data_IF_736868287012
#
_entry.id   IF_736868287012
#
_cell.length_a   1.000
_cell.length_b   1.000
_cell.length_c   1.000
_cell.angle_alpha   90.00
_cell.angle_beta   90.00
_cell.angle_gamma   90.00
#
_symmetry.space_group_name_H-M   'P 1'
#
loop_
_entity.id
_entity.type
_entity.pdbx_description
1 polymer ?
#
# COMPACT_ATOMS: atom_id res chain seq x y z
N UNK A 1 -60.27 -18.68 9.55
CA UNK A 1 -59.24 -17.30 9.71
C UNK A 1 -57.84 -18.10 9.92
N UNK A 2 -57.03 -17.83 8.78
CA UNK A 2 -55.35 -17.99 9.35
C UNK A 2 -54.86 -16.72 9.71
N UNK A 3 -54.16 -16.81 11.21
CA UNK A 3 -53.53 -15.34 11.14
C UNK A 3 -52.06 -16.15 10.53
N UNK A 4 -51.26 -15.39 9.23
CA UNK A 4 -50.68 -15.01 9.07
C UNK A 4 -49.35 -14.36 9.96
N UNK A 5 -48.58 -14.91 10.80
CA UNK A 5 -47.43 -13.69 10.85
C UNK A 5 -46.81 -13.78 10.49
N UNK A 6 -45.94 -12.47 9.98
CA UNK A 6 -44.99 -11.88 9.34
C UNK A 6 -43.82 -12.41 10.09
N UNK A 7 -43.26 -13.40 9.53
CA UNK A 7 -41.67 -13.61 9.99
C UNK A 7 -41.01 -12.92 9.31
N UNK A 8 -40.51 -11.20 10.04
CA UNK A 8 -40.01 -10.11 10.09
C UNK A 8 -38.30 -11.41 10.67
N UNK A 9 -37.63 -11.79 9.86
CA UNK A 9 -36.02 -11.88 9.54
C UNK A 9 -35.41 -10.79 9.66
N UNK A 10 -35.14 -10.31 10.57
CA UNK A 10 -33.99 -8.99 10.97
C UNK A 10 -32.55 -9.64 11.09
N UNK A 11 -32.27 -10.09 9.51
CA UNK A 11 -30.92 -10.60 9.74
C UNK A 11 -29.81 -9.24 10.31
N UNK A 12 -29.53 -9.30 11.68
CA UNK A 12 -28.48 -8.09 12.04
C UNK A 12 -27.19 -8.63 11.11
N UNK A 13 -26.71 -7.88 10.16
CA UNK A 13 -25.49 -7.92 10.02
C UNK A 13 -24.34 -7.09 10.92
N UNK A 14 -24.16 -8.13 11.66
CA UNK A 14 -22.09 -7.38 12.52
C UNK A 14 -21.11 -7.89 11.09
N UNK A 15 -20.86 -6.07 11.69
CA UNK A 15 -19.74 -5.92 10.52
C UNK A 15 -18.66 -6.87 11.73
N UNK A 16 -18.08 -7.86 10.57
CA UNK A 16 -16.87 -8.27 11.22
C UNK A 16 -15.91 -7.33 11.13
N UNK A 17 -15.46 -6.78 12.28
CA UNK A 17 -14.32 -5.90 13.07
C UNK A 17 -12.92 -6.63 12.47
N UNK A 18 -12.69 -6.87 11.40
CA UNK A 18 -11.02 -7.28 10.94
C UNK A 18 -10.26 -6.41 11.86
N UNK A 19 -9.82 -6.25 12.97
CA UNK A 19 -8.71 -5.62 13.31
C UNK A 19 -7.66 -6.24 12.82
N UNK A 20 -7.35 -6.05 11.48
CA UNK A 20 -5.86 -6.53 11.47
C UNK A 20 -4.79 -5.75 12.34
N UNK A 21 -3.55 -6.07 12.90
CA UNK A 21 -3.13 -5.43 13.75
C UNK A 21 -1.64 -5.31 13.11
N UNK A 22 -1.15 -4.09 13.28
CA UNK A 22 0.13 -3.62 12.86
C UNK A 22 1.26 -4.92 12.36
N UNK A 23 1.55 -5.37 11.67
CA UNK A 23 2.09 -6.77 11.67
C UNK A 23 3.97 -6.27 12.35
N UNK A 24 4.62 -7.89 12.21
CA UNK A 24 6.15 -7.54 13.21
C UNK A 24 6.58 -7.78 12.27
N UNK A 25 7.49 -6.90 11.92
CA UNK A 25 8.60 -6.49 11.06
C UNK A 25 9.79 -6.58 11.69
N UNK A 26 11.17 -7.61 11.15
CA UNK A 26 12.38 -7.57 11.95
C UNK A 26 12.94 -6.55 11.46
N UNK A 27 13.32 -5.12 11.76
CA UNK A 27 13.84 -4.20 11.83
C UNK A 27 15.47 -4.49 12.24
N UNK A 28 15.72 -5.45 12.84
CA UNK A 28 17.46 -5.50 12.41
C UNK A 28 17.98 -5.96 11.83
N UNK A 29 17.43 -6.88 10.62
CA UNK A 29 17.48 -7.36 9.71
C UNK A 29 17.69 -6.23 8.83
N UNK A 30 16.44 -5.76 9.10
CA UNK A 30 16.24 -4.19 7.60
C UNK A 30 17.31 -3.48 8.04
N UNK A 31 17.76 -3.12 8.95
CA UNK A 31 18.33 -2.08 8.90
C UNK A 31 20.43 -2.15 8.50
N UNK A 32 20.41 -3.74 8.77
CA UNK A 32 21.84 -4.71 8.55
C UNK A 32 21.91 -4.59 7.08
N UNK A 33 20.75 -4.78 6.50
CA UNK A 33 21.03 -4.99 5.10
C UNK A 33 20.79 -3.54 4.11
N UNK A 34 20.50 -2.41 4.73
CA UNK A 34 20.74 -1.27 4.85
C UNK A 34 22.29 -0.63 5.02
N UNK A 35 22.91 -1.11 5.98
CA UNK A 35 24.15 -1.26 6.57
C UNK A 35 24.60 -1.19 7.86
N UNK A 36 25.74 -1.81 7.90
CA UNK A 36 25.94 -2.26 9.38
C UNK A 36 27.01 -1.28 10.41
N UNK A 37 27.18 -0.54 9.46
CA UNK A 37 28.41 0.48 10.12
C UNK A 37 26.98 1.24 10.85
N UNK A 38 28.05 1.30 12.58
CA UNK A 38 26.79 2.41 13.41
C UNK A 38 26.03 3.37 12.90
N UNK A 39 26.41 4.44 12.23
CA UNK A 39 25.72 5.48 11.98
C UNK A 39 24.45 4.97 11.30
N UNK A 40 24.55 3.93 10.05
CA UNK A 40 23.46 4.04 9.28
C UNK A 40 22.71 2.89 10.05
N UNK A 41 22.89 2.04 10.90
CA UNK A 41 22.29 0.94 11.45
C UNK A 41 21.42 2.12 12.96
N UNK A 42 22.33 2.52 12.75
CA UNK A 42 21.25 3.75 14.23
C UNK A 42 20.03 4.81 13.36
N UNK A 43 20.73 5.09 12.52
CA UNK A 43 19.49 6.06 11.74
C UNK A 43 18.50 5.32 11.30
N UNK A 44 18.41 4.23 10.30
CA UNK A 44 17.20 2.99 9.75
C UNK A 44 16.62 2.73 11.08
N UNK A 45 16.96 2.52 12.34
CA UNK A 45 16.70 1.60 13.38
C UNK A 45 15.77 3.53 14.27
N UNK A 46 16.17 4.32 13.93
CA UNK A 46 15.32 5.48 14.27
C UNK A 46 13.84 5.68 13.67
N UNK A 47 14.25 5.37 12.11
CA UNK A 47 13.33 5.71 10.92
C UNK A 47 12.19 4.51 11.70
N UNK A 48 12.40 3.58 11.45
CA UNK A 48 11.63 2.28 11.66
C UNK A 48 10.87 1.98 12.65
N UNK A 49 11.21 2.60 14.08
CA UNK A 49 10.88 2.77 14.87
C UNK A 49 9.35 3.81 15.42
N UNK A 50 10.30 4.91 14.65
CA UNK A 50 9.25 6.42 14.38
C UNK A 50 7.75 6.17 13.51
N UNK A 51 8.28 5.19 12.39
CA UNK A 51 7.41 4.55 11.66
C UNK A 51 6.21 3.53 12.45
N UNK A 52 7.05 2.47 13.07
CA UNK A 52 5.80 1.60 13.62
C UNK A 52 4.76 2.51 14.63
N UNK A 53 5.61 3.54 15.44
CA UNK A 53 5.26 4.56 16.38
C UNK A 53 3.70 5.13 15.69
N UNK A 54 3.84 5.26 14.82
CA UNK A 54 2.77 6.09 13.74
C UNK A 54 1.50 5.08 13.34
N UNK A 55 1.93 3.74 12.61
CA UNK A 55 1.55 2.91 12.57
C UNK A 55 0.17 2.41 13.33
N UNK A 56 0.72 2.39 14.85
CA UNK A 56 0.16 1.84 16.17
C UNK A 56 -0.95 3.25 16.31
N UNK A 57 -0.93 4.02 15.66
CA UNK A 57 -1.44 5.64 15.94
C UNK A 57 -2.76 5.17 14.86
N UNK A 58 -2.30 5.36 13.38
CA UNK A 58 -3.09 5.59 12.70
C UNK A 58 -3.76 4.02 11.77
N UNK A 59 -3.00 2.75 12.36
CA UNK A 59 -3.39 1.90 11.51
C UNK A 59 -4.97 1.46 11.11
N UNK A 60 -5.82 1.49 12.79
CA UNK A 60 -7.52 1.55 11.96
C UNK A 60 -7.87 2.68 10.88
N UNK A 61 -7.18 3.61 10.71
CA UNK A 61 -7.43 5.00 10.04
C UNK A 61 -7.56 4.57 8.50
N UNK A 62 -6.59 3.71 7.88
CA UNK A 62 -6.16 3.18 6.69
C UNK A 62 -7.04 2.01 5.93
N UNK A 63 -8.06 2.01 4.98
CA UNK A 63 -8.55 1.20 4.41
C UNK A 63 -7.83 -0.48 4.64
N UNK A 64 -8.71 -1.54 4.73
CA UNK A 64 -8.49 -2.90 5.51
C UNK A 64 -7.95 -3.34 3.91
N UNK A 65 -8.56 -2.76 2.66
CA UNK A 65 -7.63 -3.09 1.57
C UNK A 65 -6.28 -2.59 0.92
N UNK A 66 -6.13 -1.53 1.49
CA UNK A 66 -4.67 -0.92 1.71
C UNK A 66 -3.65 -1.31 2.31
N UNK A 67 -4.15 -1.65 3.65
CA UNK A 67 -3.46 -2.51 4.47
C UNK A 67 -2.79 -3.86 3.87
N UNK A 68 -4.24 -4.53 3.02
CA UNK A 68 -3.55 -6.04 3.00
C UNK A 68 -2.36 -5.63 1.67
N UNK A 69 -3.11 -4.45 1.05
CA UNK A 69 -2.02 -4.41 -0.44
C UNK A 69 -0.71 -3.59 -0.02
N UNK A 70 -0.44 -3.20 0.66
CA UNK A 70 1.17 -2.41 0.92
C UNK A 70 1.46 -3.69 1.78
N UNK A 71 0.97 -4.41 2.96
CA UNK A 71 1.61 -5.54 3.19
C UNK A 71 2.14 -6.32 2.55
N UNK A 72 1.84 -6.94 1.12
CA UNK A 72 2.05 -7.18 0.35
C UNK A 72 3.37 -6.93 -0.38
N UNK A 73 2.81 -5.77 -0.42
CA UNK A 73 3.95 -4.42 -1.52
C UNK A 73 5.25 -4.72 -0.92
N UNK A 74 5.54 -4.38 0.94
CA UNK A 74 6.47 -4.25 1.73
C UNK A 74 7.19 -5.15 1.87
N UNK A 75 6.74 -6.85 1.53
CA UNK A 75 7.24 -7.84 2.11
C UNK A 75 7.93 -8.63 0.40
N UNK A 76 7.70 -8.15 -0.58
CA UNK A 76 8.58 -8.33 -1.78
C UNK A 76 9.85 -7.95 -1.09
N UNK A 77 10.89 -9.44 -1.48
CA UNK A 77 12.19 -9.08 -1.46
C UNK A 77 12.87 -9.72 -0.18
N UNK A 78 11.78 -9.95 0.62
CA UNK A 78 12.27 -10.70 1.96
C UNK A 78 13.09 -9.68 3.38
N UNK A 79 12.75 -8.73 3.10
CA UNK A 79 12.96 -7.42 3.72
C UNK A 79 11.97 -6.32 3.63
N UNK A 80 11.80 -6.04 4.78
CA UNK A 80 10.26 -5.36 4.83
C UNK A 80 10.43 -4.21 6.11
N UNK A 81 9.78 -2.90 5.71
CA UNK A 81 10.31 -1.87 5.97
C UNK A 81 8.80 -1.62 7.35
N UNK A 82 9.10 -0.50 7.90
CA UNK A 82 7.95 0.29 8.42
C UNK A 82 7.43 1.73 7.87
N UNK A 83 8.69 1.81 7.86
CA UNK A 83 9.11 2.92 6.46
C UNK A 83 8.17 2.92 4.99
N UNK A 84 8.65 2.07 4.56
CA UNK A 84 7.79 1.24 3.47
C UNK A 84 6.03 1.07 3.29
N UNK A 85 5.87 0.61 4.67
CA UNK A 85 4.18 0.08 4.79
C UNK A 85 4.01 1.51 5.12
N UNK A 86 4.20 1.98 6.15
CA UNK A 86 3.70 4.02 6.63
C UNK A 86 3.40 4.46 4.97
N UNK A 87 4.74 4.83 3.98
CA UNK A 87 4.64 5.40 2.82
C UNK A 87 3.39 4.91 1.78
N UNK A 88 3.23 3.57 1.81
CA UNK A 88 2.47 2.48 0.66
C UNK A 88 0.74 3.08 1.53
N UNK A 89 0.99 3.20 2.72
CA UNK A 89 -0.78 3.47 3.22
C UNK A 89 -1.12 4.94 2.86
N UNK A 90 -0.02 5.54 3.11
CA UNK A 90 0.27 7.40 3.27
C UNK A 90 -0.23 7.64 1.46
N UNK A 91 0.22 7.03 0.61
CA UNK A 91 0.15 7.37 -0.79
C UNK A 91 -1.22 6.64 -0.99
N UNK A 92 -1.54 5.62 -0.69
CA UNK A 92 -3.23 5.16 -1.01
C UNK A 92 -4.50 6.01 -0.32
N UNK A 93 -4.17 6.29 1.13
CA UNK A 93 -5.17 7.70 1.25
C UNK A 93 -4.88 8.73 0.27
N UNK A 94 -4.24 9.13 -0.01
CA UNK A 94 -4.04 10.59 -0.92
C UNK A 94 -4.39 10.72 -1.99
N UNK A 95 -4.36 9.24 -2.73
CA UNK A 95 -5.07 8.99 -3.83
C UNK A 95 -6.47 8.62 -3.74
N UNK A 96 -6.97 7.92 -2.87
CA UNK A 96 -8.20 7.88 -2.16
C UNK A 96 -8.47 9.42 -2.36
N UNK A 97 -8.14 10.49 -1.13
CA UNK A 97 -8.47 11.36 -0.99
C UNK A 97 -8.85 12.34 -2.27
N UNK A 98 -7.95 12.70 -3.44
CA UNK A 98 -7.90 12.81 -4.91
C UNK A 98 -8.85 12.83 -5.54
N UNK A 99 -9.39 11.40 -5.52
CA UNK A 99 -10.32 11.08 -6.47
C UNK A 99 -11.83 11.47 -5.93
N UNK A 100 -11.90 11.79 -4.40
CA UNK A 100 -13.28 12.60 -3.74
C UNK A 100 -12.91 13.68 -4.34
N UNK A 101 -12.18 14.30 -5.06
CA UNK A 101 -12.35 15.74 -5.00
C UNK A 101 -13.13 15.75 -6.84
N UNK A 102 -14.53 16.74 -6.68
CA UNK A 102 -14.44 16.89 -8.03
C UNK A 102 -14.16 17.78 -8.94
N UNK A 103 -13.19 18.53 -8.19
CA UNK A 103 -12.28 19.68 -8.93
C UNK A 103 -11.03 19.37 -9.32
N UNK A 104 -10.63 17.85 -9.45
CA UNK A 104 -9.49 17.82 -9.52
C UNK A 104 -9.44 17.07 -11.50
N UNK A 105 -9.04 18.01 -12.71
CA UNK A 105 -9.50 17.42 -13.99
C UNK A 105 -8.36 16.03 -13.41
N UNK A 106 -8.95 14.51 -13.56
CA UNK A 106 -8.68 13.23 -13.75
C UNK A 106 -7.41 13.58 -14.77
N UNK A 107 -6.00 13.64 -14.72
CA UNK A 107 -5.14 13.23 -15.38
C UNK A 107 -5.29 11.95 -16.02
N UNK A 108 -5.99 11.91 -17.22
CA UNK A 108 -5.69 10.81 -18.62
C UNK A 108 -4.66 10.63 -18.14
N UNK A 109 -3.89 9.40 -17.29
CA UNK A 109 -2.90 8.53 -17.85
C UNK A 109 -3.60 8.16 -19.45
N UNK A 110 -2.80 9.28 -20.66
CA UNK A 110 -2.89 9.08 -21.85
C UNK A 110 -2.41 7.76 -22.13
N UNK A 111 -3.20 6.32 -22.27
CA UNK A 111 -2.47 5.65 -22.93
C UNK A 111 -2.14 5.89 -24.35
N UNK A 112 -0.94 6.20 -24.17
CA UNK A 112 0.02 6.59 -25.84
C UNK A 112 -0.22 5.71 -26.58
N UNK A 113 -1.02 5.87 -27.64
CA UNK A 113 -1.13 5.20 -28.85
C UNK A 113 0.04 4.80 -29.57
N UNK A 114 -0.09 2.96 -29.35
CA UNK A 114 1.18 2.90 -29.72
C UNK A 114 1.32 3.13 -31.33
N UNK A 115 2.59 3.55 -31.58
CA UNK A 115 2.81 4.17 -32.87
C UNK A 115 3.54 2.87 -33.28
N UNK A 116 2.42 2.16 -33.99
CA UNK A 116 3.01 1.07 -35.16
C UNK A 116 3.68 1.92 -36.44
N UNK A 117 4.77 1.68 -37.02
CA UNK A 117 5.47 1.90 -37.96
C UNK A 117 6.24 2.30 -38.55
N UNK A 118 7.74 2.25 -37.66
CA UNK A 118 9.10 1.77 -38.99
C UNK A 118 10.03 0.90 -38.90
N UNK A 119 9.40 0.39 -40.38
CA UNK A 119 10.72 -0.76 -40.38
C UNK A 119 12.14 -0.03 -41.06
N UNK A 120 12.83 -1.06 -40.84
CA UNK A 120 13.94 -1.40 -41.23
C UNK A 120 15.65 0.03 -40.89
N UNK A 121 16.14 -0.40 -39.79
CA UNK A 121 17.46 0.05 -40.05
C UNK A 121 18.16 -0.82 -40.32
N UNK A 122 19.07 -1.11 -41.34
CA UNK A 122 20.42 -1.81 -41.55
C UNK A 122 21.64 -1.02 -40.71
N UNK A 123 21.93 -1.93 -39.54
CA UNK A 123 23.09 -1.86 -39.15
C UNK A 123 24.52 -1.89 -40.96
N UNK A 124 25.49 -0.39 -40.86
CA UNK A 124 26.19 -0.53 -41.75
C UNK A 124 27.83 -0.77 -40.79
N UNK A 125 28.23 -1.96 -41.46
CA UNK A 125 29.55 -2.52 -40.56
C UNK A 125 30.58 -1.33 -41.42
N UNK A 126 31.34 -1.60 -40.26
CA UNK A 126 32.63 -0.09 -40.55
C UNK A 126 34.22 -0.90 -41.79
N UNK A 127 34.98 -0.07 -42.33
CA UNK A 127 36.11 0.07 -42.46
C UNK A 127 36.70 1.30 -42.44
#
# INVERSE_FOLDING_TARGET
>A
MLLHLPIAILATLSPIAVSSSVPQFNVVRECRYEGDSGAIFERCSQDETAALAQLRTEWAQFAATDQKTCMVTTTIGGFASYVELLTCLEMARDVASSNNNPDHPRARSASRPTLAGRPGLTVGEGR
#
